data_IF_290034950892
#
_entry.id   IF_290034950892
#
_cell.length_a   1.000
_cell.length_b   1.000
_cell.length_c   1.000
_cell.angle_alpha   90.00
_cell.angle_beta   90.00
_cell.angle_gamma   90.00
#
_symmetry.space_group_name_H-M   'P 1'
#
loop_
_entity.id
_entity.type
_entity.pdbx_description
1 polymer ?
#
# COMPACT_ATOMS: atom_id res chain seq x y z
N UNK A 1 -83.37 -5.11 -4.37
CA UNK A 1 -82.17 -5.91 -5.02
C UNK A 1 -81.09 -5.38 -3.41
N UNK A 2 -81.11 -5.88 -2.55
CA UNK A 2 -80.30 -5.27 -0.81
C UNK A 2 -78.82 -5.76 -1.42
N UNK A 3 -77.91 -5.24 -1.34
CA UNK A 3 -76.56 -5.04 -1.41
C UNK A 3 -76.20 -5.71 -0.22
N UNK A 4 -75.66 -6.18 0.78
CA UNK A 4 -75.11 -6.78 2.03
C UNK A 4 -73.59 -6.26 1.79
N UNK A 5 -73.12 -5.18 2.85
CA UNK A 5 -71.92 -4.95 2.58
C UNK A 5 -71.11 -5.60 3.52
N UNK A 6 -70.49 -6.19 3.89
CA UNK A 6 -69.43 -7.48 4.93
C UNK A 6 -68.33 -6.46 4.98
N UNK A 7 -68.14 -6.19 6.29
CA UNK A 7 -66.99 -5.48 6.64
C UNK A 7 -66.08 -6.23 6.64
N UNK A 8 -64.77 -4.94 5.20
CA UNK A 8 -63.28 -5.53 5.74
C UNK A 8 -62.56 -5.21 6.76
N UNK A 9 -62.35 -6.37 7.97
CA UNK A 9 -61.45 -5.74 9.05
C UNK A 9 -59.89 -6.49 8.56
N UNK A 10 -59.17 -4.91 8.59
CA UNK A 10 -57.83 -4.26 7.63
C UNK A 10 -56.64 -4.65 8.68
N UNK A 11 -56.68 -5.88 8.78
CA UNK A 11 -55.44 -6.48 10.00
C UNK A 11 -54.33 -5.92 9.95
N UNK A 12 -53.81 -4.72 10.26
CA UNK A 12 -52.49 -4.23 10.44
C UNK A 12 -51.63 -5.01 10.98
N UNK A 13 -50.83 -6.03 10.74
CA UNK A 13 -49.97 -6.44 10.83
C UNK A 13 -48.68 -5.16 10.62
N UNK A 14 -48.30 -4.59 12.07
CA UNK A 14 -47.43 -4.50 12.63
C UNK A 14 -45.74 -4.70 12.59
N UNK A 15 -45.20 -5.39 11.44
CA UNK A 15 -43.89 -5.83 11.43
C UNK A 15 -43.38 -4.82 12.13
N UNK A 16 -43.11 -5.42 13.67
CA UNK A 16 -41.90 -4.49 14.31
C UNK A 16 -40.47 -5.24 14.00
N UNK A 17 -40.17 -5.09 12.83
CA UNK A 17 -38.53 -5.16 12.74
C UNK A 17 -38.26 -4.72 13.56
N UNK A 18 -38.07 -6.30 14.44
CA UNK A 18 -36.57 -6.21 15.53
C UNK A 18 -35.43 -5.66 14.70
N UNK A 19 -34.97 -4.69 15.10
CA UNK A 19 -33.62 -4.19 14.57
C UNK A 19 -32.59 -5.01 15.67
N UNK A 20 -32.56 -6.31 15.38
CA UNK A 20 -31.30 -7.26 15.91
C UNK A 20 -30.14 -6.10 15.95
N UNK A 21 -29.60 -5.11 16.35
CA UNK A 21 -28.43 -3.69 15.93
C UNK A 21 -27.00 -5.14 16.29
N UNK A 22 -27.14 -5.54 14.07
CA UNK A 22 -25.29 -6.19 14.43
C UNK A 22 -24.81 -5.23 15.01
N UNK A 23 -24.33 -5.78 15.99
CA UNK A 23 -22.80 -5.66 16.71
C UNK A 23 -22.22 -5.19 15.65
N UNK A 24 -21.68 -3.86 15.46
CA UNK A 24 -20.61 -3.64 14.07
C UNK A 24 -19.32 -4.08 14.73
N UNK A 25 -18.48 -4.97 13.39
CA UNK A 25 -17.48 -5.18 12.99
C UNK A 25 -16.83 -5.11 12.09
N UNK A 26 -15.59 -5.18 11.50
CA UNK A 26 -15.25 -5.50 10.68
C UNK A 26 -14.05 -6.04 10.61
N UNK A 27 -13.62 -7.46 9.76
CA UNK A 27 -12.95 -8.50 9.82
C UNK A 27 -11.75 -7.62 8.92
N UNK A 28 -10.53 -8.32 9.13
CA UNK A 28 -9.52 -7.95 8.93
C UNK A 28 -9.35 -7.48 7.02
N UNK A 29 -9.25 -6.32 7.05
CA UNK A 29 -8.78 -5.92 5.63
C UNK A 29 -7.83 -6.47 4.39
N UNK A 30 -6.44 -6.19 5.40
CA UNK A 30 -5.15 -6.69 4.54
C UNK A 30 -4.90 -7.98 4.99
N UNK A 31 -4.65 -9.06 3.96
CA UNK A 31 -4.76 -10.53 4.03
C UNK A 31 -3.04 -10.26 3.58
N UNK A 32 -2.45 -9.66 4.15
CA UNK A 32 -0.53 -10.28 3.53
C UNK A 32 -0.04 -10.49 4.87
N UNK A 33 0.82 -11.25 4.89
CA UNK A 33 1.23 -12.26 6.06
C UNK A 33 3.45 -11.60 5.89
N UNK A 34 3.11 -10.35 5.24
CA UNK A 34 4.54 -9.98 5.29
C UNK A 34 5.60 -9.59 6.53
N UNK A 35 6.35 -9.16 6.25
CA UNK A 35 7.70 -9.38 7.53
C UNK A 35 8.90 -8.65 7.07
N UNK A 36 9.69 -7.66 7.71
CA UNK A 36 10.92 -7.19 7.48
C UNK A 36 12.12 -7.43 6.95
N UNK A 37 12.19 -9.12 6.65
CA UNK A 37 12.90 -10.04 6.03
C UNK A 37 12.68 -10.39 4.87
N UNK A 38 13.80 -11.51 4.63
CA UNK A 38 13.26 -11.74 3.15
C UNK A 38 12.20 -12.57 3.10
N UNK A 39 11.44 -12.44 1.83
CA UNK A 39 12.12 -12.12 0.30
C UNK A 39 11.71 -10.16 0.28
N UNK A 40 10.85 -9.75 1.37
CA UNK A 40 10.47 -8.60 1.60
C UNK A 40 11.80 -7.26 1.68
N UNK A 41 12.67 -7.25 2.36
CA UNK A 41 14.23 -6.86 2.55
C UNK A 41 14.85 -7.08 1.00
N UNK A 42 14.71 -8.12 0.18
CA UNK A 42 15.45 -8.54 -0.68
C UNK A 42 16.19 -7.10 -1.22
N UNK A 43 15.28 -6.15 -1.41
CA UNK A 43 16.39 -5.17 -2.17
C UNK A 43 16.73 -3.94 -1.19
N UNK A 44 16.89 -4.70 0.12
CA UNK A 44 17.37 -3.21 1.01
C UNK A 44 19.08 -3.29 0.51
N UNK A 45 19.17 -2.11 1.45
CA UNK A 45 21.06 -2.26 1.36
C UNK A 45 21.66 -3.23 2.09
N UNK A 46 23.04 -3.77 2.11
CA UNK A 46 23.54 -4.87 2.30
C UNK A 46 24.60 -3.86 3.51
N UNK A 47 24.18 -3.87 4.75
CA UNK A 47 25.50 -3.34 5.96
C UNK A 47 26.77 -4.23 5.83
N UNK A 48 27.78 -3.51 5.30
CA UNK A 48 29.36 -4.26 5.04
C UNK A 48 29.77 -4.47 6.48
N UNK A 49 29.26 -4.44 7.32
CA UNK A 49 30.04 -4.86 8.93
C UNK A 49 29.73 -6.11 9.04
N UNK A 50 28.31 -6.49 8.39
CA UNK A 50 27.95 -8.11 8.83
C UNK A 50 27.66 -8.48 7.81
N UNK A 51 27.56 -8.16 6.75
CA UNK A 51 27.51 -8.82 5.75
C UNK A 51 26.33 -9.09 5.39
N UNK A 52 25.31 -8.62 5.65
CA UNK A 52 23.54 -9.04 5.92
C UNK A 52 22.68 -7.91 5.07
N UNK A 53 22.06 -7.79 4.62
CA UNK A 53 20.85 -7.01 4.15
C UNK A 53 20.22 -6.43 5.30
N UNK A 54 19.88 -5.37 5.14
CA UNK A 54 19.07 -4.58 6.47
C UNK A 54 17.48 -4.98 6.54
N UNK A 55 17.14 -4.91 7.33
CA UNK A 55 15.81 -5.07 7.84
C UNK A 55 14.61 -4.08 6.81
N UNK A 56 13.79 -4.13 6.26
CA UNK A 56 12.97 -3.24 5.43
C UNK A 56 12.60 -2.38 6.49
N UNK A 57 12.06 -2.44 7.41
CA UNK A 57 11.66 -1.29 8.11
C UNK A 57 10.08 -1.56 8.08
N UNK A 58 9.45 -1.02 9.87
CA UNK A 58 8.28 -1.18 9.96
C UNK A 58 7.39 0.03 8.64
N UNK A 59 7.64 0.85 9.36
CA UNK A 59 6.92 1.72 8.32
C UNK A 59 6.52 1.35 6.57
N UNK A 60 7.74 1.25 6.29
CA UNK A 60 7.97 0.48 4.67
C UNK A 60 6.88 -0.86 4.82
N UNK A 61 6.89 -1.75 5.51
CA UNK A 61 6.08 -2.43 5.70
C UNK A 61 4.36 -2.26 5.89
N UNK A 62 4.61 -1.51 6.51
CA UNK A 62 2.88 -0.65 6.96
C UNK A 62 2.66 -0.22 5.68
N UNK A 63 3.10 0.53 4.73
CA UNK A 63 2.65 1.37 4.00
C UNK A 63 2.45 0.64 2.81
N UNK A 64 3.63 -0.60 2.58
CA UNK A 64 3.52 -1.68 1.10
C UNK A 64 2.30 -2.53 1.35
N UNK A 65 1.86 -3.06 3.00
CA UNK A 65 0.75 -3.66 2.61
C UNK A 65 -1.00 -2.66 2.43
N UNK A 66 -0.77 -1.68 3.24
CA UNK A 66 -2.29 -1.02 2.66
C UNK A 66 -2.24 -0.51 1.21
N UNK A 67 -1.08 -0.06 0.29
CA UNK A 67 -0.90 -0.42 -0.52
C UNK A 67 -1.47 -1.46 -1.40
N UNK A 68 -0.79 -2.82 -1.13
CA UNK A 68 -0.87 -3.44 -1.50
C UNK A 68 -3.07 -4.21 -1.76
N UNK A 69 -3.04 -3.84 -0.51
CA UNK A 69 -5.00 -4.11 0.02
C UNK A 69 -5.72 -2.98 -1.28
N UNK A 70 -5.50 -2.14 -1.49
CA UNK A 70 -5.90 -1.14 -2.58
C UNK A 70 -5.47 -1.27 -3.82
N UNK A 71 -4.43 -2.12 -4.21
CA UNK A 71 -3.83 -2.46 -5.36
C UNK A 71 -3.53 -1.27 -6.42
N UNK A 72 -2.80 -0.14 -5.57
CA UNK A 72 -2.22 1.13 -5.78
C UNK A 72 -1.15 1.61 -5.24
N UNK A 73 -0.60 1.97 -6.16
CA UNK A 73 -0.95 3.14 -7.72
C UNK A 73 -0.55 1.92 -9.00
N UNK A 74 -0.94 2.27 -9.93
CA UNK A 74 -0.47 1.48 -11.28
C UNK A 74 1.01 1.44 -11.24
N UNK A 75 1.52 2.75 -11.26
CA UNK A 75 2.99 2.99 -10.77
C UNK A 75 2.79 4.41 -9.78
N UNK A 76 3.92 4.82 -9.94
CA UNK A 76 4.49 5.71 -8.97
C UNK A 76 4.49 7.30 -9.57
N UNK A 77 3.81 8.21 -8.74
CA UNK A 77 3.74 9.40 -9.60
C UNK A 77 4.76 10.43 -9.44
N UNK A 78 5.56 10.51 -8.11
CA UNK A 78 6.65 11.74 -8.40
C UNK A 78 6.20 13.25 -8.44
N UNK A 79 5.27 13.99 -7.97
CA UNK A 79 5.00 15.56 -8.95
C UNK A 79 5.79 16.14 -8.50
N UNK A 80 7.47 16.14 -8.49
CA UNK A 80 8.64 16.90 -8.83
C UNK A 80 9.18 16.70 -9.91
N UNK A 81 9.05 15.39 -10.01
CA UNK A 81 9.80 14.98 -11.20
C UNK A 81 11.54 14.09 -11.02
N UNK A 82 11.98 14.30 -9.50
CA UNK A 82 13.34 14.15 -8.91
C UNK A 82 12.97 13.06 -8.55
N UNK A 83 14.55 12.29 -8.48
CA UNK A 83 14.19 11.10 -7.45
C UNK A 83 14.57 11.17 -6.24
N UNK A 84 13.51 10.99 -5.29
CA UNK A 84 13.95 10.53 -3.66
C UNK A 84 15.51 9.78 -3.35
N UNK A 85 16.60 10.82 -3.15
CA UNK A 85 17.59 10.50 -3.26
C UNK A 85 18.13 11.02 -1.58
N UNK A 86 18.76 10.16 -0.68
CA UNK A 86 19.72 10.85 0.67
C UNK A 86 20.74 9.41 0.25
N UNK A 87 21.96 10.37 1.20
CA UNK A 87 22.92 9.31 2.12
C UNK A 87 22.47 8.93 3.10
N UNK A 88 23.06 7.08 3.04
CA UNK A 88 22.80 6.66 4.06
C UNK A 88 23.62 5.68 4.36
N UNK A 89 24.13 5.49 5.65
CA UNK A 89 25.75 5.17 6.31
C UNK A 89 25.20 4.02 6.78
N UNK A 90 26.62 2.96 6.59
CA UNK A 90 26.28 1.03 7.12
C UNK A 90 27.03 1.66 8.49
N UNK A 91 27.00 0.34 9.40
CA UNK A 91 27.31 0.25 10.66
C UNK A 91 28.78 0.37 10.53
N UNK A 92 29.62 0.20 9.70
CA UNK A 92 30.90 0.62 9.32
C UNK A 92 31.28 1.98 9.21
N UNK A 93 30.27 2.52 8.94
CA UNK A 93 30.76 4.24 8.03
C UNK A 93 31.11 4.54 6.98
N UNK A 94 30.55 3.43 6.17
CA UNK A 94 30.54 3.19 4.84
C UNK A 94 29.36 3.97 4.24
N UNK A 95 29.26 5.14 3.62
CA UNK A 95 28.20 6.03 3.20
C UNK A 95 27.92 5.55 1.41
N UNK A 96 26.77 5.26 1.03
CA UNK A 96 26.51 5.75 -0.32
C UNK A 96 25.12 5.91 -0.36
N UNK A 97 24.65 6.97 -1.48
CA UNK A 97 23.42 7.52 -2.13
C UNK A 97 22.34 6.34 -2.16
N UNK A 98 21.19 6.21 -1.45
CA UNK A 98 20.47 5.33 -1.62
C UNK A 98 19.03 6.42 -2.77
N UNK A 99 18.75 6.13 -4.22
CA UNK A 99 17.79 6.83 -4.51
C UNK A 99 17.15 6.04 -5.70
N UNK A 100 15.53 6.36 -5.59
CA UNK A 100 14.64 6.01 -6.39
C UNK A 100 13.70 6.98 -7.38
N UNK A 101 13.61 6.47 -8.68
CA UNK A 101 12.57 7.88 -9.28
C UNK A 101 11.37 6.74 -9.27
N UNK A 102 10.35 6.85 -8.14
CA UNK A 102 9.29 6.21 -8.27
C UNK A 102 8.25 6.22 -9.64
N UNK A 103 8.44 7.61 -10.22
CA UNK A 103 7.22 7.32 -11.13
C UNK A 103 7.71 6.72 -12.71
N UNK A 104 9.09 6.06 -12.53
CA UNK A 104 9.22 5.30 -13.31
C UNK A 104 9.00 3.66 -13.02
N UNK A 105 8.21 3.38 -11.67
CA UNK A 105 8.29 2.07 -11.05
C UNK A 105 6.33 1.52 -11.62
N UNK A 106 6.33 0.87 -12.49
CA UNK A 106 5.47 0.42 -12.26
C UNK A 106 4.95 -1.13 -11.47
N UNK A 107 3.83 -1.02 -10.82
CA UNK A 107 3.66 -2.17 -9.60
C UNK A 107 2.92 -3.62 -10.06
N UNK A 108 3.35 -4.74 -9.78
CA UNK A 108 2.72 -6.14 -9.98
C UNK A 108 1.50 -6.46 -9.64
N UNK A 109 0.88 -6.09 -8.63
CA UNK A 109 -0.23 -6.41 -7.86
C UNK A 109 -0.74 -7.72 -7.35
N UNK A 110 -0.91 -8.54 -8.92
CA UNK A 110 -1.01 -9.95 -8.95
C UNK A 110 0.30 -11.07 -8.80
N UNK A 111 1.55 -10.19 -8.45
CA UNK A 111 2.00 -10.91 -8.44
C UNK A 111 3.00 -10.80 -7.19
N UNK A 112 2.24 -10.16 -6.03
CA UNK A 112 3.13 -9.52 -4.92
C UNK A 112 3.24 -11.03 -3.87
N UNK A 113 2.18 -12.00 -4.22
CA UNK A 113 2.36 -13.05 -3.64
C UNK A 113 3.23 -14.23 -4.19
N UNK A 114 3.53 -14.11 -5.05
CA UNK A 114 4.33 -15.18 -5.58
C UNK A 114 5.28 -15.12 -6.15
N UNK A 115 5.41 -13.58 -6.18
CA UNK A 115 6.88 -13.34 -7.18
C UNK A 115 8.10 -12.18 -5.92
N UNK A 116 8.90 -12.92 -5.74
CA UNK A 116 9.81 -12.09 -4.45
C UNK A 116 10.22 -10.70 -4.87
N UNK A 117 10.60 -10.33 -6.05
CA UNK A 117 10.94 -9.60 -6.90
C UNK A 117 9.76 -8.57 -6.59
N UNK A 118 8.53 -8.96 -6.80
CA UNK A 118 7.69 -7.78 -7.09
C UNK A 118 7.20 -7.18 -5.67
N UNK A 119 7.14 -7.81 -4.68
CA UNK A 119 6.98 -7.70 -3.32
C UNK A 119 7.86 -6.81 -2.62
N UNK A 120 9.66 -6.85 -3.11
CA UNK A 120 10.53 -6.47 -2.76
C UNK A 120 11.15 -5.10 -2.94
N UNK A 121 10.83 -4.88 -4.40
CA UNK A 121 10.70 -3.67 -5.07
C UNK A 121 9.66 -2.89 -4.46
N UNK A 122 8.45 -2.93 -3.82
CA UNK A 122 7.11 -2.15 -3.44
C UNK A 122 7.71 -1.48 -2.37
N UNK A 123 8.08 -2.55 -1.00
CA UNK A 123 8.45 -2.33 -0.25
C UNK A 123 10.34 -1.40 0.06
N UNK A 124 11.14 -1.72 -1.06
CA UNK A 124 12.79 -0.58 -0.80
C UNK A 124 11.69 0.43 -1.55
N UNK A 125 10.66 0.72 -2.64
CA UNK A 125 10.33 1.76 -2.97
C UNK A 125 9.48 2.88 -1.70
N UNK A 126 8.64 1.84 -0.89
CA UNK A 126 8.49 2.56 0.48
C UNK A 126 9.53 2.94 1.36
N UNK A 127 10.04 1.94 1.45
CA UNK A 127 11.37 2.46 2.20
C UNK A 127 12.41 3.69 2.05
N UNK A 128 12.50 3.75 0.65
CA UNK A 128 13.35 5.09 0.07
C UNK A 128 12.50 6.05 -0.17
N UNK A 129 11.48 6.10 0.04
CA UNK A 129 10.44 7.58 -0.18
C UNK A 129 10.44 8.14 1.38
N UNK A 130 10.66 6.94 2.15
CA UNK A 130 10.66 7.57 3.59
C UNK A 130 11.88 7.97 4.54
N UNK A 131 12.76 7.87 3.49
CA UNK A 131 14.22 8.21 3.96
C UNK A 131 14.98 7.06 5.11
N UNK A 132 14.41 5.24 4.65
CA UNK A 132 14.59 5.23 5.96
C UNK A 132 16.22 4.55 6.03
N UNK A 133 16.38 4.67 7.89
CA UNK A 133 17.91 4.54 8.29
C UNK A 133 17.68 3.22 8.21
N UNK A 134 18.17 2.27 7.24
CA UNK A 134 18.77 1.05 7.45
C UNK A 134 19.64 0.23 8.64
N UNK A 135 19.16 -0.79 8.80
CA UNK A 135 20.22 -1.40 10.04
C UNK A 135 19.63 -2.92 9.79
N UNK A 136 20.65 -3.37 10.76
CA UNK A 136 20.34 -5.07 10.31
C UNK A 136 19.56 -5.56 11.61
N UNK A 137 19.98 -4.58 12.81
CA UNK A 137 19.08 -4.81 14.21
C UNK A 137 17.41 -4.18 14.03
N UNK A 138 17.63 -2.76 13.31
CA UNK A 138 16.29 -2.20 13.14
C UNK A 138 16.44 -0.97 12.27
N UNK A 139 15.22 -0.90 11.21
CA UNK A 139 15.49 0.32 10.45
C UNK A 139 14.12 0.86 10.96
N UNK A 140 14.63 2.24 10.76
CA UNK A 140 13.46 3.39 10.93
C UNK A 140 13.32 4.42 10.33
N UNK A 141 12.16 5.08 10.29
CA UNK A 141 11.96 6.41 9.64
C UNK A 141 11.06 7.05 10.30
N UNK A 142 10.90 8.36 10.06
CA UNK A 142 9.68 8.80 11.04
C UNK A 142 8.49 9.30 10.32
N UNK A 143 7.82 8.45 10.12
CA UNK A 143 6.45 8.19 9.93
C UNK A 143 5.71 9.43 9.71
N UNK A 144 5.83 10.84 10.07
CA UNK A 144 5.50 11.75 9.71
C UNK A 144 5.58 12.10 7.86
N UNK A 145 6.22 11.26 7.69
CA UNK A 145 6.67 11.37 5.85
C UNK A 145 5.66 10.42 5.13
N UNK A 146 5.00 9.85 5.93
CA UNK A 146 4.68 8.38 4.87
C UNK A 146 3.15 9.07 4.27
N UNK A 147 2.35 10.41 5.53
CA UNK A 147 1.22 10.57 5.20
C UNK A 147 1.57 11.67 3.40
N UNK A 148 3.02 12.63 3.61
CA UNK A 148 2.71 12.85 2.68
C UNK A 148 3.26 12.61 1.33
N UNK A 149 4.19 11.33 1.50
CA UNK A 149 4.78 10.33 0.93
C UNK A 149 3.55 9.60 -0.17
N UNK A 150 2.65 9.16 0.67
CA UNK A 150 1.51 8.33 -0.16
C UNK A 150 0.74 9.01 -0.98
N UNK A 151 0.76 10.59 -0.67
CA UNK A 151 0.11 11.54 -1.53
C UNK A 151 1.11 11.62 -3.00
N UNK A 152 1.99 11.96 -2.38
CA UNK A 152 3.02 12.84 -3.30
C UNK A 152 3.49 11.87 -4.21
N UNK A 153 3.86 10.68 -4.28
CA UNK A 153 4.65 9.82 -4.48
C UNK A 153 3.71 8.34 -5.06
N UNK A 154 2.86 8.21 -4.53
CA UNK A 154 2.10 6.88 -4.80
C UNK A 154 0.43 7.68 -5.35
N UNK A 155 0.20 8.92 -5.33
CA UNK A 155 -1.20 9.46 -5.62
C UNK A 155 -2.70 9.00 -5.23
N UNK A 156 -2.59 8.96 -3.34
CA UNK A 156 -3.51 8.73 -2.83
C UNK A 156 -4.12 10.04 -2.36
N UNK A 157 -5.25 10.05 -1.89
CA UNK A 157 -5.91 11.13 -1.53
C UNK A 157 -5.45 12.06 -0.99
N UNK A 158 -5.33 13.27 -0.95
CA UNK A 158 -5.01 14.40 -0.45
C UNK A 158 -5.57 14.94 1.02
N UNK A 159 -7.00 14.09 1.32
CA UNK A 159 -7.39 14.16 2.65
C UNK A 159 -6.56 13.29 3.90
N UNK A 160 -5.55 12.25 3.00
CA UNK A 160 -5.05 11.65 4.39
C UNK A 160 -4.01 12.64 5.77
N UNK A 161 -4.90 12.21 6.88
CA UNK A 161 -4.95 12.94 7.88
C UNK A 161 -3.97 11.78 9.46
N UNK A 162 -2.54 12.94 9.60
CA UNK A 162 -1.89 12.25 11.08
C UNK A 162 -3.11 12.79 12.55
N UNK A 163 -3.12 12.14 13.07
CA UNK A 163 -3.76 11.82 14.08
C UNK A 163 -3.02 11.60 15.49
N UNK A 164 -2.65 12.65 16.72
CA UNK A 164 -1.95 11.99 17.68
C UNK A 164 -3.14 11.57 18.41
N UNK A 165 -2.66 10.49 19.37
CA UNK A 165 -3.97 9.91 20.26
C UNK A 165 -3.86 10.89 21.40
N UNK A 166 -3.20 11.30 22.14
CA UNK A 166 -3.14 12.31 22.74
C UNK A 166 -3.82 13.65 23.28
N UNK A 167 -4.78 13.88 21.80
CA UNK A 167 -5.76 14.94 21.85
C UNK A 167 -7.09 14.66 21.32
N UNK A 168 -7.20 13.26 21.63
CA UNK A 168 -8.42 12.53 21.90
C UNK A 168 -9.36 11.78 23.41
N UNK A 169 -10.47 11.56 24.07
CA UNK A 169 -10.62 10.82 24.94
C UNK A 169 -10.78 9.26 24.45
N UNK A 170 -10.64 8.30 24.91
CA UNK A 170 -10.50 6.80 24.54
C UNK A 170 -11.88 7.31 23.71
N UNK A 171 -13.05 7.06 23.80
CA UNK A 171 -14.19 7.00 23.18
C UNK A 171 -13.90 7.26 21.70
N UNK A 172 -13.61 8.69 21.76
CA UNK A 172 -13.35 9.33 20.53
C UNK A 172 -12.04 8.99 19.38
N UNK A 173 -11.14 8.30 20.30
CA UNK A 173 -10.15 7.58 19.51
C UNK A 173 -10.86 6.77 19.09
N UNK A 174 -11.42 5.58 19.50
CA UNK A 174 -12.24 4.57 19.09
C UNK A 174 -13.19 5.25 17.86
N UNK A 175 -13.41 5.86 18.14
CA UNK A 175 -15.01 5.96 17.34
C UNK A 175 -14.15 6.74 16.13
N UNK A 176 -13.02 7.36 16.30
CA UNK A 176 -12.41 7.88 14.69
C UNK A 176 -12.05 6.41 13.82
N UNK A 177 -11.46 5.48 14.81
CA UNK A 177 -10.57 4.49 14.46
C UNK A 177 -11.68 3.55 13.65
N UNK A 178 -12.63 3.68 14.32
CA UNK A 178 -13.96 2.71 13.55
C UNK A 178 -14.60 3.20 12.21
N UNK A 179 -14.82 4.58 12.25
CA UNK A 179 -15.23 5.83 11.36
C UNK A 179 -14.23 5.32 10.03
N UNK A 180 -12.82 4.74 9.94
CA UNK A 180 -12.30 4.57 8.82
C UNK A 180 -12.61 3.13 8.97
N UNK A 181 -11.87 2.07 9.42
CA UNK A 181 -12.47 0.76 9.07
C UNK A 181 -14.10 0.67 8.58
N UNK A 182 -15.12 0.69 9.07
CA UNK A 182 -16.43 0.83 8.52
C UNK A 182 -16.35 1.45 7.28
N UNK A 183 -15.71 2.73 6.54
CA UNK A 183 -14.98 2.88 5.13
C UNK A 183 -14.30 1.95 4.34
N UNK A 184 -13.62 1.38 4.77
CA UNK A 184 -12.77 -0.20 3.79
C UNK A 184 -11.53 0.47 4.06
N UNK A 185 -10.99 1.34 4.91
CA UNK A 185 -10.20 2.09 4.72
C UNK A 185 -8.64 1.66 6.28
N UNK A 186 -8.16 0.80 5.64
CA UNK A 186 -6.59 0.20 6.40
C UNK A 186 -6.30 1.98 7.03
N UNK A 187 -5.59 1.38 8.46
CA UNK A 187 -5.15 2.52 8.96
C UNK A 187 -3.59 2.45 9.41
N UNK A 188 -2.82 3.18 9.18
CA UNK A 188 -1.27 3.11 9.21
C UNK A 188 -1.02 3.69 10.90
N UNK A 189 -1.11 3.06 11.74
CA UNK A 189 -0.67 2.94 13.26
C UNK A 189 1.04 2.89 13.57
N UNK A 190 1.38 4.10 14.76
CA UNK A 190 2.16 4.15 15.20
C UNK A 190 2.04 4.03 16.91
N UNK A 191 2.89 3.09 17.34
CA UNK A 191 3.03 2.84 18.37
C UNK A 191 4.23 4.25 19.76
N UNK A 192 4.26 5.06 18.93
CA UNK A 192 6.14 5.58 19.03
C UNK A 192 7.28 4.39 19.09
N UNK A 193 7.02 2.78 19.19
CA UNK A 193 8.23 2.32 19.39
C UNK A 193 8.29 1.56 17.75
N UNK A 194 7.03 1.23 16.80
CA UNK A 194 6.73 0.58 15.96
C UNK A 194 5.21 0.78 15.10
N UNK A 195 5.74 0.53 13.77
CA UNK A 195 4.67 1.04 13.18
C UNK A 195 4.11 -0.20 12.66
N UNK A 196 2.89 -0.03 12.03
CA UNK A 196 1.82 -1.24 11.80
C UNK A 196 0.35 -0.79 11.08
N UNK A 197 -0.25 -1.66 10.47
CA UNK A 197 -1.74 -1.78 10.30
C UNK A 197 -2.55 -2.35 10.91
N UNK A 198 -3.42 -1.15 11.42
CA UNK A 198 -4.67 -1.55 11.97
C UNK A 198 -5.54 -1.85 10.91
N UNK A 199 -6.67 -2.40 10.57
CA UNK A 199 -7.17 -2.86 9.92
C UNK A 199 -8.71 -3.48 9.46
N UNK A 200 -8.78 -4.23 11.28
CA UNK A 200 -10.28 -4.29 11.84
C UNK A 200 -10.57 -4.06 12.90
N UNK A 201 -12.20 -4.55 13.32
CA UNK A 201 -12.19 -4.76 15.00
C UNK A 201 -13.63 -5.25 14.97
N UNK A 202 -13.35 -6.16 16.00
CA UNK A 202 -14.49 -6.87 16.75
C UNK A 202 -15.68 -6.54 17.47
N UNK A 203 -16.50 -7.28 17.63
CA UNK A 203 -18.09 -7.30 18.39
C UNK A 203 -17.74 -7.21 20.09
N UNK A 204 -16.29 -7.81 20.69
CA UNK A 204 -15.65 -7.11 21.77
C UNK A 204 -15.61 -6.22 21.86
N UNK A 205 -15.09 -5.27 21.37
CA UNK A 205 -14.28 -4.09 21.32
C UNK A 205 -12.41 -3.87 21.07
N UNK A 206 -12.09 -5.32 20.21
CA UNK A 206 -10.70 -5.70 20.02
C UNK A 206 -10.34 -5.07 18.66
N UNK A 207 -9.13 -4.33 18.79
CA UNK A 207 -8.51 -4.05 16.88
C UNK A 207 -7.82 -5.31 16.61
N UNK A 208 -7.89 -5.67 15.03
CA UNK A 208 -7.11 -6.16 14.27
C UNK A 208 -5.80 -5.39 14.14
N UNK A 209 -4.41 -5.73 14.42
CA UNK A 209 -3.29 -5.37 14.25
C UNK A 209 -2.12 -6.27 12.97
N UNK A 210 -1.89 -5.51 12.31
CA UNK A 210 -0.87 -6.35 11.23
C UNK A 210 0.01 -5.88 12.00
N UNK A 211 1.41 -6.77 12.36
CA UNK A 211 2.69 -5.74 12.44
C UNK A 211 3.59 -6.04 11.87
N UNK A 212 3.65 -6.70 10.58
CA UNK A 212 4.30 -6.85 9.62
C UNK A 212 5.51 -7.90 10.33
N UNK A 213 5.13 -8.87 11.44
CA UNK A 213 6.20 -10.01 11.43
C UNK A 213 6.24 -11.15 11.02
N UNK A 214 5.53 -11.58 9.89
CA UNK A 214 5.19 -12.72 8.96
C UNK A 214 4.04 -13.50 9.49
N UNK A 215 3.31 -12.57 9.43
CA UNK A 215 1.98 -13.64 10.28
C UNK A 215 0.97 -12.59 10.42
N UNK A 216 -1.00 -12.90 10.64
CA UNK A 216 -1.95 -12.48 10.08
C UNK A 216 -2.05 -11.15 11.16
N UNK A 217 -1.69 -11.00 12.53
CA UNK A 217 -1.59 -10.23 13.61
C UNK A 217 -2.52 -10.85 14.91
N UNK A 218 -2.61 -9.70 15.71
CA UNK A 218 -3.34 -9.95 16.73
C UNK A 218 -4.37 -8.95 16.80
N UNK A 219 -5.04 -9.43 18.35
CA UNK A 219 -6.71 -8.21 18.09
C UNK A 219 -6.02 -8.05 19.75
N UNK A 220 -5.69 -6.50 20.01
CA UNK A 220 -5.86 -5.75 20.96
C UNK A 220 -7.19 -5.26 21.29
N UNK A 221 -7.02 -4.80 22.93
CA UNK A 221 -7.65 -3.84 23.20
C UNK A 221 -6.59 -2.19 23.03
N UNK A 222 -7.85 -1.36 22.65
CA UNK A 222 -7.15 0.48 23.03
C UNK A 222 -5.65 0.34 23.68
N UNK A 223 -5.92 0.10 24.78
CA UNK A 223 -4.24 0.53 25.48
C UNK A 223 -3.04 -0.84 25.51
N UNK A 224 -3.43 -1.66 24.59
CA UNK A 224 -2.65 -2.51 24.47
C UNK A 224 -2.23 -2.20 22.92
N UNK A 225 -2.87 -1.34 22.49
CA UNK A 225 -2.14 -0.81 20.73
C UNK A 225 -1.55 0.31 20.93
N UNK A 226 -0.47 0.84 22.16
CA UNK A 226 0.24 1.82 22.25
C UNK A 226 -0.20 2.80 23.49
N UNK A 227 0.80 3.54 24.03
CA UNK A 227 0.65 4.44 24.85
C UNK A 227 0.18 5.54 24.59
N UNK A 228 -0.90 6.86 25.15
CA UNK A 228 -1.58 7.31 24.43
C UNK A 228 -0.64 8.70 24.31
N UNK A 229 0.56 9.14 24.74
CA UNK A 229 1.51 10.12 24.37
C UNK A 229 2.15 9.95 23.43
N UNK A 230 2.57 8.76 23.08
CA UNK A 230 3.65 8.37 22.04
C UNK A 230 2.52 7.53 20.59
N UNK A 231 1.38 7.62 20.65
CA UNK A 231 0.78 6.84 19.49
C UNK A 231 0.25 7.78 18.63
N UNK A 232 0.48 7.60 17.23
CA UNK A 232 -0.57 8.24 16.40
C UNK A 232 -0.96 7.20 14.98
N UNK A 233 -2.17 8.05 14.46
CA UNK A 233 -3.20 7.18 13.17
C UNK A 233 -3.03 7.84 12.17
N UNK A 234 -2.48 7.01 11.20
CA UNK A 234 -2.26 8.07 9.97
C UNK A 234 -3.95 7.37 8.85
N UNK A 235 -5.05 8.47 8.65
CA UNK A 235 -5.74 7.90 8.57
C UNK A 235 -6.17 8.70 7.18
N UNK A 236 -7.95 7.80 6.84
CA UNK A 236 -8.37 8.56 5.38
C UNK A 236 -7.32 8.02 4.04
N UNK A 237 -6.64 6.71 4.06
CA UNK A 237 -5.58 6.03 3.36
C UNK A 237 -6.62 5.37 2.23
N UNK A 238 -7.08 6.03 0.88
CA UNK A 238 -7.49 5.68 0.08
C UNK A 238 -7.15 6.38 -1.30
N UNK A 239 -7.01 5.70 -2.21
CA UNK A 239 -6.15 5.94 -4.07
C UNK A 239 -7.20 7.49 -3.91
N UNK A 240 -6.49 8.05 -4.91
CA UNK A 240 -6.88 9.47 -5.77
C UNK A 240 -7.04 8.81 -7.02
N UNK A 241 -7.93 7.97 -7.37
CA UNK A 241 -8.11 7.56 -8.80
C UNK A 241 -8.11 8.80 -9.96
N UNK A 242 -8.43 10.21 -9.10
CA UNK A 242 -7.75 11.35 -10.52
C UNK A 242 -6.67 11.29 -10.77
N UNK A 243 -5.60 10.77 -9.76
CA UNK A 243 -4.18 11.29 -9.86
C UNK A 243 -3.54 10.38 -11.26
N UNK A 244 -2.49 11.31 -11.59
CA UNK A 244 -1.45 10.41 -12.72
C UNK A 244 -1.14 9.33 -12.39
N UNK A 245 -1.61 8.45 -11.19
CA UNK A 245 -0.94 7.14 -10.72
C UNK A 245 -1.30 5.94 -11.52
N UNK A 246 -2.34 6.31 -12.31
CA UNK A 246 -2.87 5.34 -13.45
C UNK A 246 -2.59 5.60 -14.78
N UNK A 247 -2.35 4.47 -15.58
CA UNK A 247 -2.60 4.40 -17.18
C UNK A 247 -3.72 4.84 -17.82
N UNK A 248 -3.38 6.19 -18.47
CA UNK A 248 -4.46 6.74 -19.26
C UNK A 248 -4.94 6.47 -20.65
N UNK A 249 -3.87 5.55 -21.25
CA UNK A 249 -4.18 4.97 -22.33
C UNK A 249 -3.26 3.16 -22.54
N UNK A 250 -3.59 2.55 -23.26
CA UNK A 250 -2.99 1.13 -23.48
C UNK A 250 -1.50 1.11 -23.10
N UNK A 251 -0.81 0.70 -22.65
CA UNK A 251 0.29 0.67 -22.14
C UNK A 251 1.20 -0.76 -22.18
N UNK A 252 2.06 -1.04 -22.80
CA UNK A 252 3.04 -1.75 -22.50
C UNK A 252 4.09 -1.39 -21.89
N UNK A 253 4.56 -2.28 -20.71
CA UNK A 253 4.82 -2.52 -19.59
C UNK A 253 6.19 -4.15 -19.49
N UNK A 254 7.82 -3.49 -19.79
CA UNK A 254 8.52 -4.46 -19.47
C UNK A 254 9.26 -4.35 -18.28
N UNK A 255 8.99 -5.42 -17.85
CA UNK A 255 9.18 -5.46 -16.14
C UNK A 255 10.64 -6.46 -16.76
N UNK A 256 11.75 -6.51 -15.50
CA UNK A 256 13.15 -6.91 -15.69
C UNK A 256 12.97 -7.47 -14.05
N UNK A 257 14.08 -8.89 -14.22
CA UNK A 257 14.61 -9.69 -12.90
C UNK A 257 14.78 -9.43 -11.86
N UNK A 258 15.59 -7.89 -12.00
CA UNK A 258 15.94 -6.89 -11.28
C UNK A 258 14.71 -5.94 -10.66
N UNK A 259 13.69 -6.13 -10.82
CA UNK A 259 12.36 -5.53 -10.53
C UNK A 259 12.27 -4.62 -11.15
N UNK A 260 13.17 -3.50 -12.06
CA UNK A 260 12.78 -1.98 -13.11
C UNK A 260 12.08 -2.93 -13.68
N UNK A 261 11.16 -1.71 -14.39
CA UNK A 261 10.05 -1.47 -14.82
C UNK A 261 10.42 -0.09 -16.34
N UNK A 262 9.88 -0.58 -17.83
CA UNK A 262 10.05 0.40 -18.93
C UNK A 262 8.56 0.71 -19.40
N UNK A 263 7.78 1.55 -19.32
CA UNK A 263 6.41 1.75 -19.85
C UNK A 263 6.83 2.28 -21.00
N UNK A 264 5.62 1.81 -22.41
CA UNK A 264 5.30 2.03 -23.85
C UNK A 264 4.01 2.32 -24.32
N UNK A 265 3.67 2.97 -24.24
CA UNK A 265 2.06 3.67 -24.74
C UNK A 265 2.05 2.93 -26.17
N UNK A 266 0.82 2.17 -25.89
CA UNK A 266 0.73 1.49 -27.40
C UNK A 266 1.07 2.70 -28.31
N UNK A 267 0.43 3.70 -28.30
CA UNK A 267 0.31 4.39 -29.69
C UNK A 267 1.48 5.16 -29.96
N UNK A 268 2.75 5.00 -29.51
CA UNK A 268 3.91 5.51 -29.06
C UNK A 268 4.95 4.31 -29.60
N UNK A 269 4.15 2.99 -29.87
CA UNK A 269 4.95 2.25 -30.44
C UNK A 269 4.96 1.61 -31.63
N UNK A 270 5.95 1.78 -32.73
CA UNK A 270 5.95 1.34 -34.35
C UNK A 270 6.54 -0.08 -34.15
N UNK A 271 7.07 -0.40 -33.39
CA UNK A 271 7.65 -2.25 -33.66
C UNK A 271 7.67 -2.09 -32.20
N UNK A 272 7.20 -3.80 -32.05
CA UNK A 272 7.78 -4.39 -30.74
C UNK A 272 8.29 -5.82 -31.28
N UNK A 273 9.61 -6.33 -31.52
CA UNK A 273 10.17 -7.52 -32.04
C UNK A 273 11.04 -8.30 -30.72
N UNK A 274 10.78 -9.87 -30.74
CA UNK A 274 10.99 -10.51 -30.16
C UNK A 274 11.78 -11.75 -31.13
N UNK A 275 13.20 -11.68 -30.62
CA UNK A 275 14.40 -12.66 -30.77
C UNK A 275 14.25 -13.73 -30.04
N UNK A 276 15.42 -14.31 -30.47
CA UNK A 276 16.03 -15.94 -29.52
C UNK A 276 16.88 -15.01 -28.57
N UNK A 277 17.08 -13.55 -28.40
CA UNK A 277 18.42 -13.75 -27.21
C UNK A 277 17.09 -12.01 -26.39
N UNK A 278 16.70 -11.29 -27.27
CA UNK A 278 16.15 -9.82 -27.06
C UNK A 278 14.75 -9.79 -27.26
N UNK A 279 13.81 -8.91 -26.09
CA UNK A 279 12.85 -7.93 -26.76
C UNK A 279 13.40 -6.84 -26.78
N UNK A 280 12.91 -5.91 -28.20
CA UNK A 280 13.15 -4.97 -28.64
C UNK A 280 11.94 -4.04 -29.12
N UNK A 281 12.12 -3.19 -28.55
CA UNK A 281 11.20 -2.35 -28.40
C UNK A 281 11.71 -1.07 -29.14
N UNK A 282 10.87 -0.68 -30.45
CA UNK A 282 10.89 0.57 -31.19
C UNK A 282 10.02 1.65 -31.22
N UNK A 283 9.75 3.03 -30.62
CA UNK A 283 8.81 3.46 -30.88
C UNK A 283 8.97 4.66 -32.06
N UNK A 284 7.90 5.49 -32.44
CA UNK A 284 7.39 5.87 -33.74
C UNK A 284 8.65 6.88 -34.05
N UNK A 285 9.42 7.66 -32.98
CA UNK A 285 10.42 8.05 -33.19
C UNK A 285 11.54 7.99 -33.02
N UNK A 286 11.71 6.47 -33.80
CA UNK A 286 12.75 5.70 -34.22
C UNK A 286 13.85 5.40 -32.83
N UNK A 287 13.55 6.09 -31.97
CA UNK A 287 14.39 5.51 -30.89
C UNK A 287 13.98 3.70 -30.45
N UNK A 288 14.84 3.11 -30.04
CA UNK A 288 14.83 1.63 -29.67
C UNK A 288 15.42 1.15 -28.49
N UNK A 289 15.06 0.61 -27.61
CA UNK A 289 15.20 -0.54 -26.40
C UNK A 289 15.53 -1.47 -26.52
N UNK A 290 16.28 -2.55 -26.30
CA UNK A 290 16.37 -3.67 -26.12
C UNK A 290 16.74 -4.31 -24.45
N UNK A 291 15.76 -4.97 -24.20
CA UNK A 291 16.24 -5.83 -22.92
C UNK A 291 16.22 -7.35 -23.34
N UNK A 292 17.34 -7.85 -23.01
CA UNK A 292 17.87 -9.34 -23.16
C UNK A 292 16.76 -10.00 -22.00
N UNK A 293 16.56 -11.58 -22.93
CA UNK A 293 15.16 -12.42 -22.22
C UNK A 293 15.77 -12.85 -21.16
N UNK A 294 17.54 -12.79 -20.54
CA UNK A 294 17.67 -13.73 -19.32
C UNK A 294 17.78 -12.40 -18.27
N UNK A 295 16.98 -11.34 -18.49
CA UNK A 295 17.25 -10.28 -17.46
C UNK A 295 15.49 -9.69 -17.80
N UNK A 296 14.91 -10.62 -18.60
CA UNK A 296 13.53 -10.18 -19.15
C UNK A 296 12.61 -10.82 -17.78
N UNK A 297 11.88 -10.21 -17.05
CA UNK A 297 10.79 -11.36 -15.73
C UNK A 297 9.08 -11.66 -17.07
N UNK A 298 8.78 -10.66 -17.54
CA UNK A 298 7.55 -10.75 -18.75
C UNK A 298 7.26 -8.99 -18.94
N UNK A 299 6.66 -9.31 -19.84
CA UNK A 299 5.62 -8.11 -20.64
C UNK A 299 4.18 -8.13 -20.59
N UNK A 300 3.87 -7.04 -20.26
CA UNK A 300 2.30 -6.90 -19.74
C UNK A 300 1.52 -5.92 -20.09
N UNK A 301 0.50 -6.09 -20.72
CA UNK A 301 -0.27 -4.87 -21.46
C UNK A 301 -1.32 -4.20 -20.44
N UNK A 302 -0.68 -3.23 -20.35
CA UNK A 302 -1.82 -2.52 -18.97
C UNK A 302 -2.99 -1.72 -19.60
N UNK A 303 -4.37 -1.65 -19.41
CA UNK A 303 -5.53 -1.11 -19.66
C UNK A 303 -5.80 0.44 -18.95
N UNK A 304 -6.28 1.50 -19.17
CA UNK A 304 -6.88 2.37 -18.35
C UNK A 304 -7.86 1.83 -17.96
N UNK A 305 -7.58 2.38 -16.32
CA UNK A 305 -8.45 1.93 -15.69
C UNK A 305 -9.87 3.20 -15.48
N UNK A 306 -10.85 1.65 -16.34
CA UNK A 306 -12.23 2.38 -15.72
C UNK A 306 -12.57 2.28 -14.53
N UNK A 307 -13.05 3.47 -14.06
CA UNK A 307 -13.96 3.49 -12.85
C UNK A 307 -15.21 3.86 -13.14
N UNK A 308 -16.01 2.52 -12.82
CA UNK A 308 -17.44 2.49 -12.61
C UNK A 308 -18.14 4.27 -11.42
N UNK A 309 -18.04 4.94 -11.78
CA UNK A 309 -18.98 6.15 -11.10
C UNK A 309 -19.91 5.97 -10.52
#
# INVERSE_FOLDING_TARGET
>A
MKLNWKSFALLCIVNLAFCTGSIAQVDPLVKTEWSQRSPYNDMCPVDSKYNETTLAGCVAIAMAQVMNYWQWPVHGVNVTGEPTSYRWTDSKGKSKTLSRKISENYYRWEDMESDPVAVAMLVYNCGVSVYMDYGTGFSGSNEYYTKDILEINFGYSGDIKMRPRNLYTDEEWIALLKDNLDKGWPIIYSSGAHTYVVDGYNKDGLFHNNQGYGWGGYWWTIDQMGDKGSSTAIINIHPDYSSKAKVEEPTFVVFTTDGKSAAYPSDQIDEMLWTTTDVKVTKKDKTTKTTKLNKLSYVKQLFPTVIDN
#
